data_IF_571357080308
#
_entry.id   IF_571357080308
#
_cell.length_a   1.000
_cell.length_b   1.000
_cell.length_c   1.000
_cell.angle_alpha   90.00
_cell.angle_beta   90.00
_cell.angle_gamma   90.00
#
_symmetry.space_group_name_H-M   'P 1'
#
loop_
_entity.id
_entity.type
_entity.pdbx_description
1 polymer ?
#
# COMPACT_ATOMS: atom_id res chain seq x y z
N UNK A 1 -30.26 18.32 -17.12
CA UNK A 1 -29.98 19.01 -15.69
C UNK A 1 -29.52 18.09 -14.37
N UNK A 2 -29.32 16.80 -14.97
CA UNK A 2 -28.92 16.03 -13.10
C UNK A 2 -27.57 15.29 -13.51
N UNK A 3 -26.95 15.19 -14.64
CA UNK A 3 -25.46 14.47 -14.46
C UNK A 3 -24.93 15.48 -13.79
N UNK A 4 -24.55 16.70 -13.58
CA UNK A 4 -23.70 18.17 -13.12
C UNK A 4 -23.90 17.80 -11.61
N UNK A 5 -24.50 17.41 -10.90
CA UNK A 5 -25.34 17.50 -9.75
C UNK A 5 -24.72 16.19 -8.91
N UNK A 6 -24.59 15.04 -9.58
CA UNK A 6 -24.13 14.25 -9.12
C UNK A 6 -22.11 14.11 -9.23
N UNK A 7 -21.71 14.77 -9.93
CA UNK A 7 -20.02 15.00 -10.27
C UNK A 7 -19.77 15.73 -9.18
N UNK A 8 -20.32 17.03 -8.43
CA UNK A 8 -20.27 18.00 -7.68
C UNK A 8 -19.89 17.15 -6.68
N UNK A 9 -21.47 15.98 -6.32
CA UNK A 9 -21.62 15.38 -5.04
C UNK A 9 -20.48 14.65 -4.80
N UNK A 10 -20.16 13.78 -6.26
CA UNK A 10 -18.88 12.92 -5.91
C UNK A 10 -17.85 13.36 -5.69
N UNK A 11 -17.30 14.83 -5.89
CA UNK A 11 -16.08 15.73 -5.75
C UNK A 11 -16.24 15.60 -3.99
N UNK A 12 -17.52 16.27 -3.50
CA UNK A 12 -17.37 16.74 -2.42
C UNK A 12 -17.17 15.23 -1.43
N UNK A 13 -18.07 14.36 -1.83
CA UNK A 13 -17.61 13.18 -1.08
C UNK A 13 -16.56 12.81 -1.52
N UNK A 14 -15.74 12.20 -2.36
CA UNK A 14 -14.09 12.17 -2.26
C UNK A 14 -13.19 13.13 -1.77
N UNK A 15 -13.49 14.68 -1.53
CA UNK A 15 -13.09 15.98 -1.21
C UNK A 15 -12.75 15.34 0.23
N UNK A 16 -14.03 15.28 1.16
CA UNK A 16 -14.64 14.70 2.06
C UNK A 16 -13.51 13.22 3.23
N UNK A 17 -14.10 12.48 2.30
CA UNK A 17 -13.09 11.05 2.30
C UNK A 17 -11.60 11.42 2.23
N UNK A 18 -11.23 12.34 1.57
CA UNK A 18 -9.53 12.72 1.36
C UNK A 18 -9.40 13.82 2.79
N UNK A 19 -10.12 14.65 3.40
CA UNK A 19 -9.80 15.48 4.48
C UNK A 19 -9.97 14.74 5.60
N UNK A 20 -10.56 13.27 5.66
CA UNK A 20 -10.50 12.71 6.91
C UNK A 20 -9.45 12.09 7.39
N UNK A 21 -8.59 11.49 5.89
CA UNK A 21 -7.33 10.78 5.44
C UNK A 21 -6.46 11.32 6.66
N UNK A 22 -5.12 10.64 7.68
CA UNK A 22 -4.21 10.73 8.09
C UNK A 22 -3.28 11.45 7.14
N UNK A 23 -2.93 11.25 5.55
CA UNK A 23 -2.77 11.67 4.67
C UNK A 23 -2.80 13.24 4.31
N UNK A 24 -4.09 13.86 4.25
CA UNK A 24 -4.66 14.93 3.68
C UNK A 24 -3.81 15.76 5.48
N UNK A 25 -3.66 15.21 6.49
CA UNK A 25 -3.59 16.08 7.93
C UNK A 25 -2.26 16.41 7.31
N UNK A 26 -0.59 15.42 7.20
CA UNK A 26 -0.14 15.25 6.88
C UNK A 26 0.68 16.95 6.18
N UNK A 27 -0.33 15.80 4.45
CA UNK A 27 -0.16 17.10 3.49
C UNK A 27 -0.26 18.66 3.83
N UNK A 28 -1.17 19.02 4.85
CA UNK A 28 -1.41 20.60 5.38
C UNK A 28 -0.38 20.88 6.06
N UNK A 29 0.01 19.80 7.37
CA UNK A 29 1.19 20.45 8.16
C UNK A 29 2.70 20.84 6.88
N UNK A 30 2.89 20.26 6.10
CA UNK A 30 3.96 20.07 4.96
C UNK A 30 4.01 21.61 4.78
N UNK A 31 2.94 22.12 3.74
CA UNK A 31 2.29 23.05 3.62
C UNK A 31 2.26 24.20 4.21
N UNK A 32 2.22 23.49 5.21
CA UNK A 32 1.72 25.00 6.49
C UNK A 32 3.80 25.24 6.68
N UNK A 33 4.45 24.03 6.92
CA UNK A 33 5.71 23.83 7.79
C UNK A 33 6.57 24.44 6.76
N UNK A 34 6.77 24.51 5.92
CA UNK A 34 7.19 24.79 4.33
C UNK A 34 7.13 25.94 3.53
N UNK A 35 5.81 26.48 3.64
CA UNK A 35 5.55 27.75 3.32
C UNK A 35 5.61 28.99 4.30
N UNK A 36 5.74 28.54 5.94
CA UNK A 36 5.87 28.98 6.96
C UNK A 36 6.74 29.90 7.14
N UNK A 37 8.04 28.80 7.22
CA UNK A 37 8.95 29.46 7.25
C UNK A 37 9.92 29.51 6.24
N UNK A 38 9.52 29.32 4.98
CA UNK A 38 9.72 29.97 3.63
C UNK A 38 9.23 31.88 4.05
N UNK A 39 8.04 31.73 4.44
CA UNK A 39 7.52 33.13 4.78
C UNK A 39 8.38 34.39 5.59
N UNK A 40 8.50 33.63 6.45
CA UNK A 40 8.78 34.23 7.89
C UNK A 40 10.58 34.79 7.15
N UNK A 41 11.23 33.45 6.54
CA UNK A 41 12.59 33.65 6.46
C UNK A 41 12.57 34.86 5.59
N UNK A 42 11.63 34.95 4.63
CA UNK A 42 12.05 35.94 3.36
C UNK A 42 11.58 37.19 4.07
N UNK A 43 10.50 37.24 5.10
CA UNK A 43 10.40 38.73 5.92
C UNK A 43 11.94 38.99 6.85
N UNK A 44 12.39 37.79 7.56
CA UNK A 44 13.28 38.60 8.43
C UNK A 44 14.58 38.86 7.76
N UNK A 45 14.55 38.44 6.08
CA UNK A 45 15.92 38.72 5.04
C UNK A 45 15.72 39.65 4.17
N UNK A 46 14.40 40.08 4.06
CA UNK A 46 14.40 41.06 3.33
C UNK A 46 14.84 42.29 3.09
N UNK A 47 15.72 42.97 2.51
CA UNK A 47 16.45 44.52 2.65
C UNK A 47 17.56 44.23 3.50
N UNK A 48 17.84 43.32 4.17
CA UNK A 48 19.40 42.85 4.89
C UNK A 48 20.03 41.78 3.84
N UNK A 49 19.65 41.34 3.41
CA UNK A 49 20.04 39.88 2.75
C UNK A 49 19.89 39.94 1.43
N UNK A 50 20.90 40.60 0.67
CA UNK A 50 20.11 40.45 -1.42
C UNK A 50 20.16 39.48 -1.78
N UNK A 51 20.43 38.12 -1.02
CA UNK A 51 19.80 36.44 -1.22
C UNK A 51 18.34 36.56 -1.24
N UNK A 52 17.42 37.05 -0.59
CA UNK A 52 16.26 37.27 -0.46
C UNK A 52 15.70 38.23 -1.02
N UNK A 53 14.98 38.83 -2.32
CA UNK A 53 14.04 39.64 -2.85
C UNK A 53 12.72 39.52 -2.97
N UNK A 54 12.38 37.96 -2.83
CA UNK A 54 11.09 37.51 -3.23
C UNK A 54 10.64 36.76 -2.42
N UNK A 55 9.18 36.50 -1.84
CA UNK A 55 8.90 35.29 -1.16
C UNK A 55 9.26 33.53 -2.19
N UNK A 56 9.60 33.94 -3.15
CA UNK A 56 10.19 32.50 -4.06
C UNK A 56 11.54 32.35 -4.04
N UNK A 57 12.20 33.34 -3.41
CA UNK A 57 13.79 33.01 -3.29
C UNK A 57 13.40 32.43 -1.67
N UNK A 58 12.71 32.40 -0.59
CA UNK A 58 12.55 31.53 0.26
C UNK A 58 12.06 30.45 -0.06
N UNK A 59 11.09 30.24 -0.44
CA UNK A 59 10.62 29.23 -0.98
C UNK A 59 11.81 28.39 -1.30
N UNK A 60 12.58 28.44 -2.50
CA UNK A 60 13.93 27.93 -3.16
C UNK A 60 14.38 27.48 -1.92
N UNK A 61 14.65 28.51 -0.96
CA UNK A 61 15.94 27.75 0.33
C UNK A 61 14.92 27.30 0.87
N UNK A 62 13.72 27.03 1.16
CA UNK A 62 13.76 26.18 2.42
C UNK A 62 12.87 24.35 1.40
N UNK A 63 12.92 24.46 -0.13
CA UNK A 63 13.15 23.11 -0.72
C UNK A 63 14.25 22.86 -0.18
N UNK A 64 15.44 23.54 -0.96
CA UNK A 64 17.17 22.57 -1.11
C UNK A 64 17.28 22.90 0.16
N UNK A 65 17.00 23.49 1.44
CA UNK A 65 17.56 23.14 2.87
C UNK A 65 16.64 21.93 3.20
N UNK A 66 15.36 21.62 3.26
CA UNK A 66 14.23 20.65 3.67
C UNK A 66 14.33 19.50 3.06
N UNK A 67 14.98 19.58 1.10
CA UNK A 67 15.32 18.61 0.45
C UNK A 67 16.95 18.15 1.09
N UNK A 68 17.74 18.26 1.82
CA UNK A 68 19.22 18.10 2.38
C UNK A 68 19.94 18.35 1.42
N UNK A 69 19.56 19.13 0.32
CA UNK A 69 20.37 19.35 -0.98
C UNK A 69 21.88 20.63 -0.28
N UNK A 70 21.20 21.65 -0.25
CA UNK A 70 22.08 22.81 0.80
C UNK A 70 22.89 23.32 0.02
N UNK A 71 22.43 23.99 -1.20
CA UNK A 71 23.79 24.71 -2.22
C UNK A 71 24.29 25.95 -1.79
N UNK A 72 23.41 26.22 -0.70
CA UNK A 72 24.34 27.75 0.14
C UNK A 72 24.11 28.90 -0.45
N UNK A 73 23.76 28.78 -1.75
CA UNK A 73 23.14 30.31 -3.00
C UNK A 73 22.54 30.82 -2.16
N UNK A 74 21.51 30.94 -1.23
CA UNK A 74 20.52 31.68 -0.53
C UNK A 74 20.33 30.92 0.96
N UNK A 75 21.48 31.71 2.16
CA UNK A 75 21.11 31.08 3.21
C UNK A 75 21.04 32.74 4.04
N UNK A 76 20.14 32.51 5.40
CA UNK A 76 19.85 33.70 6.31
C UNK A 76 21.61 33.85 7.21
N UNK A 77 20.98 35.62 6.91
CA UNK A 77 22.60 35.63 7.72
C UNK A 77 22.18 36.70 8.54
N UNK A 78 20.58 36.73 9.07
CA UNK A 78 20.67 37.31 10.22
C UNK A 78 20.15 36.37 11.32
N UNK A 79 20.59 36.77 12.88
CA UNK A 79 20.30 36.31 13.80
C UNK A 79 19.18 35.52 14.04
N UNK A 80 17.51 35.96 13.78
CA UNK A 80 16.76 35.33 14.06
C UNK A 80 16.39 34.62 12.90
N UNK A 81 16.76 35.07 11.39
CA UNK A 81 16.60 34.12 10.62
C UNK A 81 17.59 32.49 10.92
N UNK A 82 19.03 32.64 11.56
CA UNK A 82 19.64 31.28 11.52
C UNK A 82 18.91 30.80 13.12
N UNK A 83 18.33 31.56 13.79
CA UNK A 83 17.48 30.81 14.84
C UNK A 83 16.39 29.77 14.43
N UNK A 84 15.97 30.62 13.71
CA UNK A 84 14.72 29.69 13.18
C UNK A 84 14.92 28.92 11.98
N UNK A 85 15.79 28.77 10.63
CA UNK A 85 16.78 27.63 10.13
C UNK A 85 16.93 26.69 10.78
N UNK A 86 17.63 26.38 12.49
CA UNK A 86 18.39 25.41 13.18
C UNK A 86 17.44 24.79 13.77
N UNK A 87 15.74 25.23 13.98
CA UNK A 87 14.55 24.30 14.16
C UNK A 87 14.01 23.98 12.93
N UNK A 88 14.43 24.83 11.92
CA UNK A 88 13.06 23.88 10.68
C UNK A 88 14.04 23.25 10.12
N UNK A 89 15.77 22.76 10.16
CA UNK A 89 16.33 21.69 10.10
C UNK A 89 16.06 20.40 11.13
N UNK A 90 16.04 20.40 12.27
CA UNK A 90 15.76 19.55 13.13
C UNK A 90 14.07 19.20 13.44
N UNK A 91 13.27 20.07 12.54
CA UNK A 91 11.48 19.67 12.40
C UNK A 91 11.67 19.00 11.49
N UNK A 92 12.39 19.40 10.36
CA UNK A 92 12.60 18.55 8.66
C UNK A 92 12.96 17.16 8.71
N UNK A 93 14.05 17.04 9.64
CA UNK A 93 14.95 15.24 9.89
C UNK A 93 13.83 14.55 10.83
N UNK A 94 13.15 14.85 11.85
CA UNK A 94 12.06 14.50 12.68
C UNK A 94 10.89 14.23 11.72
N UNK A 95 10.55 15.15 10.92
CA UNK A 95 9.77 15.17 9.80
C UNK A 95 9.53 14.18 8.87
N UNK A 96 11.14 13.86 8.47
CA UNK A 96 11.30 12.93 7.17
C UNK A 96 11.20 11.74 8.20
N UNK A 97 12.14 11.16 8.94
CA UNK A 97 12.19 9.99 10.25
C UNK A 97 10.44 9.60 10.04
N UNK A 98 9.09 10.73 10.60
CA UNK A 98 8.31 9.78 10.77
C UNK A 98 7.24 9.31 9.53
N UNK A 99 7.97 10.42 8.18
CA UNK A 99 7.21 9.91 7.10
C UNK A 99 7.52 8.40 6.63
N UNK A 100 8.75 8.58 6.97
CA UNK A 100 9.77 6.99 6.33
C UNK A 100 9.09 5.39 7.10
N UNK A 101 9.07 6.27 8.50
CA UNK A 101 8.29 5.00 9.33
C UNK A 101 6.67 4.57 8.82
N UNK A 102 5.72 5.65 8.43
CA UNK A 102 4.20 5.02 8.03
C UNK A 102 4.08 4.69 6.77
N UNK A 103 4.86 4.94 5.59
CA UNK A 103 5.44 4.43 4.79
C UNK A 103 6.24 3.54 5.16
N UNK A 104 6.90 2.84 5.65
CA UNK A 104 7.16 1.14 6.04
C UNK A 104 6.10 0.76 6.58
N UNK A 105 5.50 0.99 7.11
CA UNK A 105 4.26 0.35 8.85
C UNK A 105 3.21 0.06 7.42
N UNK A 106 2.69 0.90 6.48
CA UNK A 106 1.79 0.42 5.24
C UNK A 106 2.07 -0.43 4.19
N UNK A 107 3.47 -0.37 3.51
CA UNK A 107 4.45 -1.54 2.99
C UNK A 107 3.93 -3.02 3.90
N UNK A 108 4.44 -2.84 5.37
CA UNK A 108 4.46 -4.11 6.13
C UNK A 108 3.56 -4.53 6.18
N UNK A 109 1.95 -3.55 6.65
CA UNK A 109 0.72 -3.94 6.39
C UNK A 109 0.32 -4.93 5.67
N UNK A 110 0.34 -4.37 4.00
CA UNK A 110 0.08 -5.02 2.98
C UNK A 110 0.30 -6.24 2.91
N UNK A 111 1.89 -6.10 2.88
CA UNK A 111 2.82 -7.07 2.99
C UNK A 111 2.14 -8.12 3.69
N UNK A 112 2.14 -8.41 4.93
CA UNK A 112 1.23 -9.03 6.10
C UNK A 112 0.31 -9.59 5.60
N UNK A 113 -1.21 -8.60 5.00
CA UNK A 113 -2.11 -9.09 5.09
C UNK A 113 -2.12 -9.90 3.61
N UNK A 114 -1.81 -10.11 3.15
CA UNK A 114 -1.29 -10.67 1.74
C UNK A 114 -0.58 -12.00 1.95
N UNK A 115 0.30 -11.85 2.75
CA UNK A 115 0.48 -13.51 3.50
C UNK A 115 -0.29 -14.36 4.75
N UNK A 116 -1.02 -13.47 5.25
CA UNK A 116 -2.33 -13.97 5.62
C UNK A 116 -3.72 -14.04 4.90
N UNK A 117 -3.39 -14.13 3.80
CA UNK A 117 -4.82 -14.45 2.69
C UNK A 117 -5.94 -13.81 3.28
N UNK A 118 -5.49 -12.10 3.30
CA UNK A 118 -6.64 -11.33 3.59
C UNK A 118 -6.71 -10.17 3.11
N UNK A 119 -6.36 -10.72 1.86
CA UNK A 119 -6.45 -10.15 0.19
C UNK A 119 -7.57 -10.25 -0.25
N UNK A 120 -8.15 -9.94 -0.94
CA UNK A 120 -9.62 -9.97 -1.64
C UNK A 120 -9.03 -9.47 -3.14
N UNK A 121 -9.96 -10.41 -4.21
CA UNK A 121 -9.34 -9.93 -5.91
C UNK A 121 -10.37 -10.27 -6.76
N UNK A 122 -11.22 -9.37 -6.37
CA UNK A 122 -12.70 -8.80 -6.86
C UNK A 122 -12.61 -8.21 -8.40
N UNK A 123 -11.44 -7.81 -9.02
CA UNK A 123 -11.23 -7.27 -10.30
C UNK A 123 -10.38 -8.57 -10.79
N UNK A 124 -10.35 -9.71 -10.12
CA UNK A 124 -9.60 -10.49 -11.37
C UNK A 124 -10.26 -11.66 -12.06
N UNK A 125 -10.12 -11.60 -13.41
CA UNK A 125 -10.82 -12.33 -14.01
C UNK A 125 -10.18 -13.79 -14.93
N UNK A 126 -10.81 -14.64 -15.59
CA UNK A 126 -9.65 -15.61 -16.43
C UNK A 126 -8.74 -16.41 -15.14
N UNK A 127 -9.05 -16.56 -14.22
CA UNK A 127 -8.29 -17.30 -13.33
C UNK A 127 -8.71 -18.73 -12.49
N UNK A 128 -8.11 -19.66 -12.19
CA UNK A 128 -8.71 -20.47 -11.75
C UNK A 128 -8.12 -20.73 -9.68
N UNK A 129 -9.21 -21.26 -9.41
CA UNK A 129 -9.15 -21.25 -7.95
C UNK A 129 -8.83 -22.55 -7.55
N UNK A 130 -8.03 -22.94 -6.45
CA UNK A 130 -8.00 -24.00 -5.85
C UNK A 130 -8.51 -24.05 -4.42
N UNK A 131 -9.45 -24.52 -4.11
CA UNK A 131 -10.15 -24.74 -2.81
C UNK A 131 -9.30 -25.68 -2.16
N UNK A 132 -8.56 -26.06 -0.79
CA UNK A 132 -8.47 -27.22 -0.39
C UNK A 132 -6.45 -26.76 -0.38
N UNK A 133 -5.97 -27.58 0.57
CA UNK A 133 -4.70 -27.59 0.50
C UNK A 133 -4.01 -29.03 0.64
N UNK A 134 -3.06 -29.40 -0.03
CA UNK A 134 -2.11 -30.78 0.05
C UNK A 134 -0.77 -30.07 0.36
N UNK A 135 -0.10 -31.29 1.39
CA UNK A 135 1.35 -31.54 1.14
C UNK A 135 2.61 -31.39 0.04
N UNK A 136 1.61 -31.77 -1.25
CA UNK A 136 2.58 -31.54 -1.87
C UNK A 136 2.13 -30.22 -3.18
N UNK A 137 1.59 -29.34 -2.41
CA UNK A 137 0.89 -28.20 -3.23
C UNK A 137 1.97 -27.45 -4.02
N UNK A 138 3.26 -27.24 -3.72
CA UNK A 138 3.90 -26.78 -4.84
C UNK A 138 4.11 -27.43 -6.10
N UNK A 139 4.04 -28.58 -5.94
CA UNK A 139 4.05 -29.83 -7.05
C UNK A 139 2.64 -29.58 -8.40
N UNK A 140 1.94 -29.68 -7.69
CA UNK A 140 0.05 -29.49 -7.82
C UNK A 140 0.03 -28.26 -8.97
N UNK A 141 1.14 -26.87 -8.02
CA UNK A 141 0.71 -25.71 -8.90
C UNK A 141 1.36 -25.27 -9.87
N UNK A 142 2.85 -26.25 -9.70
CA UNK A 142 3.77 -26.29 -10.89
C UNK A 142 3.20 -26.86 -12.12
N UNK A 143 2.40 -28.50 -12.09
CA UNK A 143 1.72 -28.91 -12.76
C UNK A 143 1.08 -27.79 -13.60
N UNK A 144 -0.23 -27.77 -12.85
CA UNK A 144 -0.87 -26.72 -14.07
C UNK A 144 -0.12 -25.24 -14.48
N UNK A 145 0.88 -25.36 -13.76
CA UNK A 145 1.22 -23.97 -14.50
C UNK A 145 1.69 -24.62 -15.76
N UNK A 146 2.77 -25.77 -15.75
CA UNK A 146 2.93 -26.27 -17.07
C UNK A 146 2.46 -26.86 -18.26
N UNK A 147 1.12 -27.31 -17.60
CA UNK A 147 0.13 -28.07 -18.25
C UNK A 147 -0.26 -26.90 -19.47
N UNK A 148 -0.91 -25.82 -18.44
CA UNK A 148 -1.64 -24.94 -18.95
C UNK A 148 -0.62 -23.52 -19.63
N UNK A 149 -0.09 -23.60 -21.00
CA UNK A 149 0.66 -22.86 -21.53
C UNK A 149 0.35 -21.22 -21.29
N UNK A 150 -1.21 -21.16 -21.10
CA UNK A 150 -1.37 -19.57 -21.21
C UNK A 150 -1.56 -19.07 -19.43
N UNK A 151 -1.39 -20.15 -18.08
CA UNK A 151 -2.10 -19.86 -16.81
C UNK A 151 -0.44 -18.91 -16.15
N UNK A 152 -0.52 -17.66 -16.02
CA UNK A 152 0.45 -17.10 -15.21
C UNK A 152 -0.11 -17.46 -13.97
N UNK A 153 1.07 -17.57 -12.65
CA UNK A 153 1.21 -17.74 -11.56
C UNK A 153 0.16 -16.89 -11.34
N UNK A 154 -0.31 -15.60 -11.25
CA UNK A 154 -1.21 -14.40 -10.83
C UNK A 154 -2.30 -14.47 -11.24
N UNK A 155 -2.47 -15.47 -11.62
CA UNK A 155 -4.35 -15.85 -11.96
C UNK A 155 -4.38 -17.38 -11.59
N UNK A 156 -3.53 -17.83 -10.46
CA UNK A 156 -3.77 -19.12 -9.23
C UNK A 156 -4.36 -18.06 -8.14
N UNK A 157 -5.46 -18.45 -7.50
CA UNK A 157 -5.73 -18.26 -6.09
C UNK A 157 -6.35 -19.51 -5.37
N UNK A 158 -5.66 -19.74 -4.24
CA UNK A 158 -5.55 -20.69 -3.51
C UNK A 158 -6.58 -20.76 -2.31
N UNK A 159 -7.65 -20.95 -2.09
CA UNK A 159 -8.36 -21.06 -0.85
C UNK A 159 -8.37 -21.77 0.54
N UNK A 160 -7.84 -21.66 1.33
CA UNK A 160 -7.56 -22.83 2.49
C UNK A 160 -7.80 -21.79 3.62
N UNK A 161 -7.81 -23.07 4.88
CA UNK A 161 -7.69 -22.37 6.17
C UNK A 161 -5.99 -22.84 7.11
N UNK A 162 -5.03 -22.77 6.16
CA UNK A 162 -3.51 -23.31 6.44
C UNK A 162 -3.04 -22.11 7.29
N UNK A 163 -1.81 -22.17 7.93
CA UNK A 163 -0.58 -21.60 8.09
C UNK A 163 0.27 -20.49 7.40
N UNK A 164 0.24 -19.27 7.76
CA UNK A 164 1.23 -19.06 6.60
C UNK A 164 2.29 -18.66 6.50
N UNK A 165 2.75 -20.10 7.38
CA UNK A 165 4.15 -20.30 7.12
C UNK A 165 4.13 -21.54 5.69
N UNK A 166 3.76 -22.19 5.70
CA UNK A 166 3.32 -22.90 4.52
C UNK A 166 2.86 -22.28 2.95
N UNK A 167 2.48 -21.23 2.69
CA UNK A 167 1.80 -20.58 1.92
C UNK A 167 3.32 -19.53 1.87
N UNK A 168 4.11 -18.81 2.61
CA UNK A 168 5.63 -18.28 2.43
C UNK A 168 6.37 -19.45 1.84
N UNK A 169 6.60 -20.46 2.24
CA UNK A 169 7.47 -21.93 2.27
C UNK A 169 7.31 -21.90 0.31
N UNK A 170 6.07 -21.77 -0.27
CA UNK A 170 5.26 -21.94 -0.89
C UNK A 170 5.43 -20.72 -2.26
N UNK A 171 5.38 -18.92 -1.57
CA UNK A 171 6.09 -18.07 -2.36
C UNK A 171 7.32 -18.15 -2.20
N UNK A 172 8.00 -18.27 -1.58
CA UNK A 172 9.93 -18.85 -2.19
C UNK A 172 10.37 -18.69 -3.20
N UNK A 173 9.80 -20.34 -3.83
CA UNK A 173 9.91 -20.63 -5.13
C UNK A 173 9.79 -19.83 -6.27
N UNK A 174 10.52 -19.09 -7.10
CA UNK A 174 10.19 -17.87 -8.34
C UNK A 174 9.12 -18.46 -9.03
N UNK A 175 8.49 -19.27 -9.20
CA UNK A 175 8.34 -20.00 -10.10
C UNK A 175 6.28 -19.43 -9.64
N UNK A 176 6.63 -19.63 -8.41
CA UNK A 176 5.26 -19.56 -7.36
C UNK A 176 5.02 -18.16 -6.59
N UNK A 177 6.14 -17.95 -7.05
CA UNK A 177 6.01 -16.12 -5.92
C UNK A 177 4.55 -15.38 -5.70
N UNK A 178 4.03 -15.62 -7.78
CA UNK A 178 3.13 -14.43 -7.66
C UNK A 178 1.70 -15.37 -7.38
N UNK A 179 1.58 -16.56 -7.03
CA UNK A 179 0.47 -17.47 -6.55
C UNK A 179 -0.58 -16.23 -5.58
N UNK A 180 -1.98 -16.09 -5.42
CA UNK A 180 -2.83 -15.58 -4.76
C UNK A 180 -3.27 -16.59 -3.92
N UNK A 181 -3.22 -15.82 -2.15
CA UNK A 181 -3.90 -17.05 -1.49
C UNK A 181 -4.44 -16.19 -0.70
N UNK A 182 -6.29 -16.55 -0.26
CA UNK A 182 -7.39 -16.38 0.56
C UNK A 182 -6.77 -17.45 1.51
N UNK A 183 -7.00 -16.84 3.35
CA UNK A 183 -7.24 -17.86 4.16
C UNK A 183 -8.96 -17.54 4.13
N UNK A 184 -9.40 -18.79 4.61
CA UNK A 184 -11.06 -19.06 4.71
C UNK A 184 -11.30 -20.22 4.44
N UNK A 185 -12.29 -20.71 4.68
CA UNK A 185 -13.73 -21.87 4.21
C UNK A 185 -14.06 -21.38 3.27
N UNK A 186 -13.49 -22.20 1.64
CA UNK A 186 -14.54 -22.59 0.57
C UNK A 186 -15.60 -23.02 0.37
N UNK A 187 -16.42 -23.31 1.66
CA UNK A 187 -17.56 -23.42 1.35
C UNK A 187 -18.45 -22.50 1.71
N UNK A 188 -17.51 -21.07 2.39
CA UNK A 188 -18.38 -20.14 2.87
C UNK A 188 -18.44 -18.59 1.46
N UNK A 189 -19.47 -18.43 1.12
CA UNK A 189 -19.80 -17.57 -0.14
C UNK A 189 -18.79 -16.55 0.13
N UNK A 190 -18.49 -16.02 1.40
CA UNK A 190 -18.19 -14.73 1.64
C UNK A 190 -16.48 -14.72 1.02
N UNK A 191 -15.96 -15.91 1.35
CA UNK A 191 -14.82 -16.05 0.76
C UNK A 191 -14.84 -16.44 -0.94
N UNK A 192 -15.57 -16.99 -1.29
CA UNK A 192 -15.69 -17.34 -3.02
C UNK A 192 -15.74 -16.10 -3.65
N UNK A 193 -16.57 -15.01 -2.90
CA UNK A 193 -16.93 -13.94 -3.37
C UNK A 193 -15.44 -13.14 -3.25
N UNK A 194 -14.69 -12.86 -2.29
CA UNK A 194 -13.30 -12.54 -2.06
C UNK A 194 -12.52 -12.96 -3.15
N UNK A 195 -12.53 -14.16 -3.64
CA UNK A 195 -11.64 -14.44 -4.71
C UNK A 195 -12.12 -14.42 -6.39
N UNK A 196 -13.51 -13.91 -6.23
CA UNK A 196 -13.97 -13.68 -7.37
C UNK A 196 -14.38 -14.71 -8.24
N UNK A 197 -15.38 -15.92 -7.80
CA UNK A 197 -15.67 -16.60 -8.22
C UNK A 197 -16.49 -17.20 -9.75
N UNK A 198 -17.15 -15.83 -9.79
CA UNK A 198 -17.95 -15.66 -10.92
C UNK A 198 -17.46 -15.30 -12.05
N UNK A 199 -16.14 -14.80 -12.13
CA UNK A 199 -15.19 -14.70 -13.42
C UNK A 199 -14.09 -15.74 -13.30
N UNK A 200 -14.69 -17.06 -12.67
CA UNK A 200 -13.14 -17.79 -12.40
C UNK A 200 -13.82 -18.73 -13.32
N UNK A 201 -12.33 -19.20 -14.41
CA UNK A 201 -12.51 -20.18 -15.50
C UNK A 201 -12.39 -21.68 -14.69
N UNK A 202 -11.95 -21.84 -14.10
CA UNK A 202 -11.77 -23.48 -13.20
C UNK A 202 -11.89 -22.73 -11.63
N UNK A 203 -12.57 -24.06 -10.92
CA UNK A 203 -12.31 -24.02 -9.45
C UNK A 203 -12.06 -25.59 -9.52
N UNK A 204 -10.86 -26.03 -8.85
CA UNK A 204 -10.13 -27.21 -8.05
C UNK A 204 -10.66 -26.98 -6.99
N UNK A 205 -11.21 -28.64 -6.09
CA UNK A 205 -11.41 -28.90 -5.23
C UNK A 205 -10.27 -30.04 -4.87
N UNK A 206 -9.73 -29.46 -4.06
CA UNK A 206 -9.07 -30.74 -2.95
C UNK A 206 -9.87 -31.30 -2.03
N UNK A 207 -9.57 -32.75 -1.67
CA UNK A 207 -9.42 -32.89 -0.55
C UNK A 207 -8.29 -32.84 0.26
N UNK A 208 -9.11 -31.72 0.99
CA UNK A 208 -8.50 -31.09 2.16
C UNK A 208 -7.74 -32.42 3.82
N UNK A 209 -6.31 -32.51 3.51
CA UNK A 209 -6.20 -33.62 4.38
C UNK A 209 -5.93 -32.69 5.85
N UNK A 210 -5.88 -31.60 6.38
CA UNK A 210 -6.08 -30.55 7.21
C UNK A 210 -7.08 -30.82 8.48
N UNK A 211 -8.29 -31.09 8.01
CA UNK A 211 -9.10 -31.30 8.69
C UNK A 211 -9.55 -32.86 9.19
N UNK A 212 -8.71 -33.81 9.12
CA UNK A 212 -8.63 -34.82 9.53
C UNK A 212 -8.72 -35.10 11.12
N UNK A 213 -9.83 -34.20 11.53
CA UNK A 213 -11.05 -34.60 12.60
C UNK A 213 -12.04 -35.68 12.37
N UNK A 214 -12.44 -36.14 11.34
CA UNK A 214 -12.66 -37.58 11.21
C UNK A 214 -12.69 -37.92 9.75
N UNK A 215 -12.80 -39.09 9.62
CA UNK A 215 -12.19 -39.24 8.54
C UNK A 215 -13.91 -39.93 7.52
N UNK A 216 -14.70 -39.38 8.24
CA UNK A 216 -16.75 -39.33 8.35
C UNK A 216 -16.82 -38.44 7.08
N UNK A 217 -16.06 -36.99 7.07
CA UNK A 217 -16.92 -35.92 6.52
C UNK A 217 -16.60 -35.43 5.36
N UNK A 218 -15.30 -35.91 4.51
CA UNK A 218 -15.11 -36.13 3.25
C UNK A 218 -15.91 -36.40 2.34
N UNK A 219 -16.45 -37.32 2.89
CA UNK A 219 -17.59 -37.98 1.12
C UNK A 219 -19.10 -37.32 2.01
N UNK A 220 -19.18 -36.26 2.44
CA UNK A 220 -20.27 -35.13 2.52
C UNK A 220 -20.76 -33.71 1.92
N UNK A 221 -19.42 -33.86 1.34
CA UNK A 221 -18.90 -32.20 0.69
C UNK A 221 -18.62 -32.11 -0.84
N UNK A 222 -18.75 -33.54 -1.40
CA UNK A 222 -18.67 -33.71 -3.16
C UNK A 222 -20.49 -34.14 -3.16
#
# INVERSE_FOLDING_TARGET
MSKRKNFRKKIREAFDTFTESPFYRLTIFFVLLFGGTAGIITLLEIGKNDGFKSFFDGIWWAVITFSTVGYGDKSPITVPGQAITMIAIFGSMALVSLLSGTFASVFVESNTRARRGLMDFPKLEGHIIICGWKNNMSDIVKDILQLSDKTSPEKIVIISNIESEKIEALKELPELKKVKYIRGDYFSEDTLKRANIDEAVKAIILADTYESSSSSEADSKT
#
